data_IF_630498768263
#
_entry.id   IF_630498768263
#
_cell.length_a   1.000
_cell.length_b   1.000
_cell.length_c   1.000
_cell.angle_alpha   90.00
_cell.angle_beta   90.00
_cell.angle_gamma   90.00
#
_symmetry.space_group_name_H-M   'P 1'
#
loop_
_entity.id
_entity.type
_entity.pdbx_description
1 polymer ?
#
# COMPACT_ATOMS: atom_id res chain seq x y z
N UNK A 1 4.10 -22.17 11.24
CA UNK A 1 3.66 -22.47 9.97
C UNK A 1 4.00 -21.29 9.10
N UNK A 2 4.70 -21.65 7.83
CA UNK A 2 5.28 -20.20 6.99
C UNK A 2 4.21 -19.56 6.72
N UNK A 3 4.65 -18.40 6.10
CA UNK A 3 3.88 -17.17 5.41
C UNK A 3 2.70 -17.74 4.27
N UNK A 4 1.71 -17.31 4.61
CA UNK A 4 0.35 -18.04 3.47
C UNK A 4 0.57 -17.19 2.32
N UNK A 5 0.84 -17.25 1.04
CA UNK A 5 1.03 -16.68 -0.08
C UNK A 5 0.08 -16.37 -0.64
N UNK A 6 -0.48 -15.54 -1.47
CA UNK A 6 -2.00 -14.94 -1.85
C UNK A 6 -1.99 -15.88 -2.98
N UNK A 7 -3.04 -15.96 -3.72
CA UNK A 7 -3.70 -16.78 -4.90
C UNK A 7 -3.09 -15.59 -6.02
N UNK A 8 -3.09 -16.13 -7.22
CA UNK A 8 -3.18 -15.34 -8.48
C UNK A 8 -3.91 -14.21 -8.49
N UNK A 9 -3.76 -12.63 -8.69
CA UNK A 9 -4.89 -11.72 -8.68
C UNK A 9 -6.01 -12.05 -9.69
N UNK A 10 -6.79 -11.09 -9.85
CA UNK A 10 -7.76 -10.92 -10.88
C UNK A 10 -7.82 -9.75 -11.66
N UNK A 11 -7.32 -9.87 -13.12
CA UNK A 11 -7.72 -8.49 -14.14
C UNK A 11 -9.27 -8.73 -14.21
N UNK A 12 -9.77 -7.21 -14.09
CA UNK A 12 -10.94 -6.58 -13.86
C UNK A 12 -10.87 -5.57 -15.14
N UNK A 13 -11.88 -5.59 -16.01
CA UNK A 13 -12.05 -3.95 -17.27
C UNK A 13 -13.21 -3.93 -17.09
N UNK A 14 -13.19 -2.09 -17.15
CA UNK A 14 -14.09 -1.26 -17.51
C UNK A 14 -14.85 -1.38 -16.06
N UNK A 15 -14.01 -1.24 -15.00
CA UNK A 15 -14.81 -0.92 -13.50
C UNK A 15 -15.20 0.07 -12.92
N UNK A 16 -14.98 1.70 -13.60
CA UNK A 16 -15.97 2.93 -13.34
C UNK A 16 -16.60 2.52 -14.66
N UNK A 17 -17.42 3.07 -14.20
CA UNK A 17 -18.50 3.58 -15.29
C UNK A 17 -18.73 5.29 -15.52
N UNK A 18 -18.27 5.92 -15.20
CA UNK A 18 -18.23 7.52 -15.23
C UNK A 18 -16.86 7.84 -14.42
N UNK A 19 -16.05 7.93 -15.39
CA UNK A 19 -14.70 8.43 -15.62
C UNK A 19 -14.45 10.09 -15.18
N UNK A 20 -15.74 10.83 -15.62
CA UNK A 20 -15.38 12.14 -15.46
C UNK A 20 -16.41 12.32 -13.79
N UNK A 21 -16.72 11.89 -13.26
CA UNK A 21 -16.63 11.74 -11.49
C UNK A 21 -15.74 10.96 -10.85
N UNK A 22 -14.75 10.40 -11.35
CA UNK A 22 -13.61 10.43 -11.00
C UNK A 22 -12.65 11.61 -10.91
N UNK A 23 -12.24 12.12 -12.04
CA UNK A 23 -11.48 13.59 -12.31
C UNK A 23 -12.53 14.78 -11.50
N UNK A 24 -13.65 15.06 -11.46
CA UNK A 24 -14.31 15.65 -10.56
C UNK A 24 -13.89 15.31 -9.12
N UNK A 25 -13.72 14.26 -8.56
CA UNK A 25 -13.30 13.74 -7.39
C UNK A 25 -11.84 14.15 -7.20
N UNK A 26 -10.68 13.78 -8.17
CA UNK A 26 -9.67 14.07 -8.20
C UNK A 26 -9.40 15.86 -7.65
N UNK A 27 -10.12 16.49 -8.50
CA UNK A 27 -10.00 17.89 -8.71
C UNK A 27 -10.48 18.46 -7.10
N UNK A 28 -11.86 17.72 -6.35
CA UNK A 28 -12.22 18.51 -5.24
C UNK A 28 -11.48 18.05 -4.35
N UNK A 29 -10.27 16.91 -4.60
CA UNK A 29 -9.59 16.46 -3.42
C UNK A 29 -8.28 17.10 -3.19
N UNK A 30 -7.47 17.87 -3.98
CA UNK A 30 -6.69 18.46 -4.08
C UNK A 30 -6.57 19.69 -3.20
N UNK A 31 -5.18 19.41 -2.37
CA UNK A 31 -3.93 19.61 -3.23
C UNK A 31 -3.55 18.36 -2.49
N UNK A 32 -2.31 17.47 -3.47
CA UNK A 32 -1.76 16.12 -3.16
C UNK A 32 -0.54 16.49 -2.61
N UNK A 33 -0.05 15.30 -1.44
CA UNK A 33 1.35 15.55 -0.77
C UNK A 33 2.13 14.24 -1.35
N UNK A 34 3.20 14.83 -1.35
CA UNK A 34 3.99 13.46 -1.39
C UNK A 34 4.45 12.45 -0.87
N UNK A 35 4.39 11.41 -1.09
CA UNK A 35 4.31 10.30 -0.79
C UNK A 35 5.79 9.96 0.41
N UNK A 36 5.51 10.07 1.88
CA UNK A 36 6.27 10.05 2.43
C UNK A 36 6.56 8.36 3.33
N UNK A 37 7.79 8.43 4.56
CA UNK A 37 7.52 7.41 5.32
C UNK A 37 8.25 6.53 4.67
N UNK A 38 8.18 5.18 4.20
CA UNK A 38 9.14 3.94 4.07
C UNK A 38 9.84 4.51 2.51
N UNK A 39 9.52 5.40 1.52
CA UNK A 39 10.60 5.79 1.22
C UNK A 39 11.87 6.21 1.62
N UNK A 40 12.17 6.63 3.09
CA UNK A 40 13.78 6.68 3.49
C UNK A 40 13.14 5.86 5.22
N UNK A 41 13.10 5.00 5.15
CA UNK A 41 12.99 3.91 6.17
C UNK A 41 14.41 4.26 7.12
N UNK A 42 14.36 4.45 8.19
CA UNK A 42 15.66 5.35 9.12
C UNK A 42 16.04 6.36 9.15
N UNK A 43 15.39 6.96 7.56
CA UNK A 43 16.03 8.49 7.61
C UNK A 43 15.27 9.50 8.39
N UNK A 44 15.82 10.67 8.89
CA UNK A 44 14.87 11.70 9.32
C UNK A 44 13.78 11.86 8.39
N UNK A 45 12.43 12.34 9.16
CA UNK A 45 10.97 12.08 8.86
C UNK A 45 11.42 13.48 8.41
N UNK A 46 12.04 14.38 8.42
CA UNK A 46 12.68 15.73 7.36
C UNK A 46 13.20 15.57 6.25
N UNK A 47 13.74 13.79 5.57
CA UNK A 47 14.00 14.09 5.04
C UNK A 47 14.02 14.93 3.61
N UNK A 48 14.92 15.83 2.81
CA UNK A 48 14.55 17.05 2.29
C UNK A 48 14.30 16.12 0.45
N UNK A 49 13.65 15.17 0.27
CA UNK A 49 13.74 14.74 -0.84
C UNK A 49 13.19 13.32 -0.93
N UNK A 50 11.63 14.07 -1.84
CA UNK A 50 10.63 12.44 -1.82
C UNK A 50 10.53 12.78 -3.86
N UNK A 51 10.48 11.05 -3.91
CA UNK A 51 10.02 11.34 -5.47
C UNK A 51 8.44 11.74 -5.76
N UNK A 52 8.48 11.97 -6.99
CA UNK A 52 6.63 12.63 -7.26
C UNK A 52 6.10 11.74 -7.59
N UNK A 53 5.78 11.45 -6.80
CA UNK A 53 4.58 10.52 -6.32
C UNK A 53 3.65 10.92 -4.89
N UNK A 54 2.51 11.76 -5.28
CA UNK A 54 1.32 12.03 -4.39
C UNK A 54 0.35 10.97 -4.21
N UNK A 55 0.19 11.18 -3.02
CA UNK A 55 -1.00 10.26 -2.59
C UNK A 55 -1.90 11.22 -1.71
N UNK A 56 -3.37 10.59 -1.52
CA UNK A 56 -4.41 11.11 -0.46
C UNK A 56 -5.09 10.04 -0.06
N UNK A 57 -5.39 9.93 1.09
CA UNK A 57 -6.45 9.09 1.34
C UNK A 57 -7.72 9.76 1.30
N UNK A 58 -8.45 9.53 0.39
CA UNK A 58 -10.03 9.70 0.56
C UNK A 58 -11.19 9.01 1.56
N UNK A 59 -10.78 7.93 1.73
CA UNK A 59 -11.69 7.07 2.43
C UNK A 59 -10.98 6.75 3.60
N UNK A 60 -10.58 7.33 5.19
CA UNK A 60 -9.91 6.49 6.21
C UNK A 60 -10.42 6.74 7.38
N UNK A 61 -10.52 5.46 8.32
CA UNK A 61 -11.45 5.45 9.24
C UNK A 61 -12.89 6.35 9.55
N UNK A 62 -13.02 7.21 9.94
CA UNK A 62 -14.00 8.18 9.85
C UNK A 62 -14.32 9.30 9.27
N UNK A 63 -13.07 9.12 8.21
CA UNK A 63 -13.28 10.40 6.98
C UNK A 63 -13.43 9.54 5.67
N UNK A 64 -14.67 10.56 5.12
CA UNK A 64 -14.98 9.95 3.58
C UNK A 64 -15.41 10.89 2.66
N UNK A 65 -14.40 11.48 2.01
CA UNK A 65 -14.24 12.09 1.03
C UNK A 65 -15.67 12.16 0.41
N UNK A 66 -16.08 13.05 -0.13
CA UNK A 66 -17.76 13.61 -1.33
C UNK A 66 -17.42 12.35 -2.40
N UNK A 67 -17.81 11.83 -3.22
CA UNK A 67 -18.18 10.83 -4.10
C UNK A 67 -17.38 10.10 -3.92
N UNK A 68 -16.32 9.48 -2.83
CA UNK A 68 -15.15 8.36 -2.91
C UNK A 68 -16.43 7.02 -2.62
N UNK A 69 -17.54 7.07 -2.66
CA UNK A 69 -18.35 5.88 -2.23
C UNK A 69 -18.35 5.27 -3.85
N UNK A 70 -18.41 6.11 -4.87
CA UNK A 70 -17.47 5.62 -6.53
C UNK A 70 -16.64 4.11 -6.21
N UNK A 71 -15.72 4.48 -5.08
CA UNK A 71 -15.03 3.12 -5.21
C UNK A 71 -15.15 2.70 -4.01
N UNK A 72 -15.69 2.85 -2.80
CA UNK A 72 -15.59 2.55 -1.64
C UNK A 72 -17.04 1.21 -1.28
N UNK A 73 -17.88 1.78 -2.25
CA UNK A 73 -19.10 1.01 -1.96
C UNK A 73 -19.32 0.07 -4.10
N UNK A 74 -17.90 0.07 -4.26
CA UNK A 74 -17.62 -0.45 -5.82
C UNK A 74 -18.13 -2.21 -5.82
N UNK A 75 -19.48 -2.05 -6.09
CA UNK A 75 -20.07 -3.88 -6.37
C UNK A 75 -19.24 -4.71 -6.81
N UNK A 76 -18.37 -4.60 -7.91
CA UNK A 76 -17.83 -5.09 -8.70
C UNK A 76 -16.92 -5.75 -7.78
N UNK A 77 -16.06 -4.98 -7.00
CA UNK A 77 -14.70 -5.18 -5.55
C UNK A 77 -15.22 -6.01 -4.71
N UNK A 78 -16.54 -5.96 -3.96
CA UNK A 78 -17.14 -6.38 -2.82
C UNK A 78 -17.45 -7.91 -2.96
N UNK A 79 -18.07 -8.03 -4.71
CA UNK A 79 -18.60 -9.37 -5.26
C UNK A 79 -17.42 -10.15 -5.61
N UNK A 80 -16.35 -9.76 -6.17
CA UNK A 80 -15.06 -10.50 -6.60
C UNK A 80 -14.60 -10.91 -5.13
N UNK A 81 -14.44 -9.98 -4.22
CA UNK A 81 -13.62 -10.40 -2.84
C UNK A 81 -14.43 -11.99 -2.31
N UNK A 82 -15.93 -11.93 -2.57
CA UNK A 82 -16.33 -13.39 -1.80
C UNK A 82 -16.17 -14.27 -2.17
N UNK A 83 -15.73 -14.48 -3.42
CA UNK A 83 -15.22 -16.24 -4.18
C UNK A 83 -13.81 -16.25 -3.66
N UNK A 84 -13.43 -14.95 -3.63
CA UNK A 84 -11.89 -15.26 -3.91
C UNK A 84 -10.95 -15.55 -2.47
N UNK A 85 -12.10 -14.96 -1.43
CA UNK A 85 -11.65 -15.48 -0.01
C UNK A 85 -12.79 -16.23 0.75
N UNK A 86 -13.29 -16.87 0.07
CA UNK A 86 -14.59 -17.70 0.25
C UNK A 86 -15.03 -16.63 1.91
N UNK A 87 -15.55 -15.73 1.61
CA UNK A 87 -15.59 -15.28 2.35
C UNK A 87 -17.88 -14.59 2.42
N UNK A 88 -18.28 -14.59 3.17
CA UNK A 88 -20.14 -13.90 3.22
C UNK A 88 -19.71 -12.29 3.72
N UNK A 89 -18.67 -11.79 4.44
CA UNK A 89 -18.57 -10.98 4.97
C UNK A 89 -17.25 -9.58 4.29
N UNK A 90 -18.04 -9.03 3.62
CA UNK A 90 -16.43 -7.92 2.92
C UNK A 90 -17.06 -6.34 3.48
N UNK A 91 -15.94 -5.92 4.52
CA UNK A 91 -16.23 -4.08 4.71
C UNK A 91 -15.19 -3.45 4.41
N UNK A 92 -15.53 -2.84 3.30
CA UNK A 92 -14.98 -1.96 2.61
C UNK A 92 -14.32 -0.75 3.98
N UNK A 93 -13.17 -0.35 3.59
CA UNK A 93 -12.25 0.52 4.85
C UNK A 93 -11.75 1.51 4.28
N UNK A 94 -10.68 1.18 3.45
CA UNK A 94 -10.20 2.56 2.72
C UNK A 94 -10.02 2.96 1.34
N UNK A 95 -9.87 3.88 0.98
CA UNK A 95 -10.12 4.04 -0.47
C UNK A 95 -8.75 5.43 -0.59
N UNK A 96 -7.67 5.56 -1.54
CA UNK A 96 -6.63 6.28 -1.32
C UNK A 96 -6.25 6.13 -2.73
N UNK A 97 -5.61 7.33 -3.23
CA UNK A 97 -5.26 7.57 -4.70
C UNK A 97 -3.75 7.99 -4.32
N UNK A 98 -2.54 7.64 -5.39
CA UNK A 98 -2.01 7.80 -5.70
C UNK A 98 -1.87 8.32 -7.64
N UNK A 99 -0.80 9.79 -7.51
CA UNK A 99 -0.62 10.26 -8.73
C UNK A 99 0.81 9.69 -8.85
N UNK A 100 1.31 9.78 -9.98
CA UNK A 100 2.59 9.91 -10.35
C UNK A 100 3.23 10.25 -11.43
N UNK A 101 4.23 11.13 -11.76
CA UNK A 101 4.99 11.50 -12.64
C UNK A 101 5.77 10.41 -13.50
N UNK A 102 7.07 11.07 -14.22
CA UNK A 102 7.54 10.61 -14.59
C UNK A 102 8.74 10.07 -13.12
N UNK A 103 9.05 8.95 -13.02
CA UNK A 103 9.93 8.63 -11.86
C UNK A 103 10.80 7.12 -12.27
N UNK A 104 11.41 6.92 -12.40
CA UNK A 104 13.04 5.44 -12.90
C UNK A 104 12.57 4.87 -11.59
N UNK A 105 12.41 5.07 -10.25
CA UNK A 105 12.03 4.17 -9.17
C UNK A 105 10.98 4.02 -8.47
N UNK A 106 10.36 3.34 -8.58
CA UNK A 106 8.50 3.19 -8.10
C UNK A 106 8.65 2.30 -6.77
N UNK A 107 9.94 2.28 -6.29
CA UNK A 107 10.30 1.78 -4.85
C UNK A 107 10.91 0.34 -5.30
N UNK A 108 10.53 -0.23 -3.55
CA UNK A 108 11.46 -1.74 -3.58
C UNK A 108 10.10 -2.30 -3.70
N UNK A 109 10.03 -3.76 -4.02
CA UNK A 109 9.03 -4.46 -4.22
C UNK A 109 8.56 -4.91 -2.40
N UNK A 110 7.52 -5.07 -2.30
CA UNK A 110 7.10 -5.01 -0.62
C UNK A 110 5.46 -5.65 -0.47
N UNK A 111 4.89 -6.10 0.44
CA UNK A 111 3.76 -6.99 0.89
C UNK A 111 2.95 -5.21 1.40
N UNK A 112 1.89 -5.51 1.61
CA UNK A 112 0.87 -4.20 1.92
C UNK A 112 1.17 -4.53 3.72
N UNK A 113 1.07 -3.91 4.55
CA UNK A 113 0.90 -3.41 5.97
C UNK A 113 0.02 -4.65 6.65
N UNK A 114 0.17 -5.69 6.89
CA UNK A 114 -1.09 -6.28 7.29
C UNK A 114 -1.97 -5.72 8.35
N UNK A 115 -2.78 -6.05 8.82
CA UNK A 115 -3.95 -5.86 9.87
C UNK A 115 -3.89 -7.04 10.49
N UNK A 116 -3.88 -6.79 12.36
CA UNK A 116 -4.33 -8.25 13.14
C UNK A 116 -5.55 -7.68 14.17
N UNK A 117 -6.03 -8.58 14.83
CA UNK A 117 -7.60 -8.27 15.96
C UNK A 117 -6.90 -7.07 16.83
N UNK A 118 -7.68 -6.34 16.51
CA UNK A 118 -6.82 -4.89 17.57
C UNK A 118 -5.47 -4.18 17.33
N UNK A 119 -4.77 -4.50 16.27
CA UNK A 119 -3.72 -4.00 16.22
C UNK A 119 -3.75 -3.64 14.19
N UNK A 120 -2.95 -1.95 13.80
CA UNK A 120 -3.27 -2.03 12.73
C UNK A 120 -2.17 -0.73 12.66
N UNK A 121 -2.16 0.03 11.28
CA UNK A 121 -1.05 1.06 11.33
C UNK A 121 -1.42 2.45 12.56
N UNK A 122 -2.59 2.18 12.82
CA UNK A 122 -2.86 3.35 13.59
C UNK A 122 -2.54 3.43 15.07
N UNK A 123 -2.37 2.55 15.70
CA UNK A 123 -2.10 1.95 16.81
C UNK A 123 -0.78 1.16 16.88
N UNK A 124 -0.14 0.67 16.34
CA UNK A 124 1.03 -0.42 16.01
C UNK A 124 2.20 0.13 15.41
N UNK A 125 3.19 0.36 15.82
CA UNK A 125 4.35 0.67 14.27
C UNK A 125 4.32 -0.16 13.32
N UNK A 126 4.65 -0.06 12.25
CA UNK A 126 4.92 -0.33 11.01
C UNK A 126 6.01 -1.96 10.96
N UNK A 127 6.54 -1.40 11.33
CA UNK A 127 7.85 -2.68 11.49
C UNK A 127 7.35 -3.76 12.42
N UNK A 128 6.50 -3.06 13.76
CA UNK A 128 6.25 -4.14 14.22
C UNK A 128 4.93 -4.93 13.96
N UNK A 129 4.20 -4.78 13.37
CA UNK A 129 3.31 -5.18 11.99
C UNK A 129 3.82 -6.19 10.96
N UNK A 130 4.96 -5.37 10.58
CA UNK A 130 5.58 -6.84 9.27
C UNK A 130 6.41 -7.65 10.04
N UNK A 131 6.98 -7.49 11.28
CA UNK A 131 7.85 -8.66 12.48
C UNK A 131 6.67 -9.05 12.76
N UNK A 132 5.02 -9.34 13.00
CA UNK A 132 3.87 -10.09 13.32
C UNK A 132 4.10 -10.83 12.16
N UNK A 133 3.77 -9.99 10.94
CA UNK A 133 3.52 -11.28 9.94
C UNK A 133 4.19 -11.71 9.43
N UNK A 134 5.74 -11.76 9.52
CA UNK A 134 7.23 -12.53 9.18
C UNK A 134 7.21 -13.32 9.95
N UNK A 135 7.15 -13.41 11.21
CA UNK A 135 7.06 -14.29 12.44
C UNK A 135 6.43 -15.40 11.89
N UNK A 136 4.73 -15.65 11.72
CA UNK A 136 3.68 -16.31 11.92
C UNK A 136 3.24 -17.05 12.99
N UNK A 137 3.95 -16.39 14.23
CA UNK A 137 3.28 -16.19 15.58
C UNK A 137 1.37 -16.27 15.26
N UNK A 138 1.24 -14.59 14.92
CA UNK A 138 0.07 -14.35 15.01
C UNK A 138 -1.11 -14.21 13.82
N UNK A 139 -0.48 -15.21 12.83
CA UNK A 139 -1.30 -15.77 11.89
C UNK A 139 -2.92 -16.23 12.14
N UNK A 140 -3.31 -16.33 13.54
CA UNK A 140 -4.65 -16.56 14.07
C UNK A 140 -5.51 -15.62 14.24
N UNK A 141 -4.72 -14.15 14.15
CA UNK A 141 -5.31 -12.98 14.61
C UNK A 141 -4.72 -12.19 13.44
N UNK A 142 -4.71 -12.57 12.57
CA UNK A 142 -4.46 -11.87 11.44
C UNK A 142 -6.01 -11.68 10.47
N UNK A 143 -6.12 -10.52 10.02
CA UNK A 143 -7.53 -10.01 9.40
C UNK A 143 -7.19 -10.19 7.40
N UNK A 144 -7.76 -10.74 6.95
CA UNK A 144 -7.32 -11.28 5.67
C UNK A 144 -8.09 -9.61 4.71
N UNK A 145 -7.41 -9.09 3.82
CA UNK A 145 -7.57 -7.57 3.65
C UNK A 145 -7.87 -8.05 1.65
N UNK A 146 -8.90 -7.95 1.44
CA UNK A 146 -8.87 -7.75 -0.26
C UNK A 146 -8.59 -6.37 -0.62
N UNK A 147 -7.67 -6.25 -1.44
CA UNK A 147 -7.08 -5.06 -2.42
C UNK A 147 -7.27 -5.19 -3.74
N UNK A 148 -8.21 -3.89 -4.38
CA UNK A 148 -8.14 -3.72 -5.61
C UNK A 148 -7.48 -2.45 -6.24
N UNK A 149 -6.29 -3.19 -7.36
CA UNK A 149 -5.91 -1.41 -7.54
C UNK A 149 -6.17 -1.13 -8.74
N UNK A 150 -6.57 0.00 -9.05
CA UNK A 150 -7.50 0.32 -10.77
C UNK A 150 -6.50 1.57 -11.03
N UNK A 151 -6.60 1.75 -12.14
CA UNK A 151 -5.57 2.85 -12.91
C UNK A 151 -6.76 3.09 -13.69
N UNK A 152 -6.50 4.57 -14.04
CA UNK A 152 -7.48 5.55 -14.66
C UNK A 152 -6.94 5.46 -16.33
N UNK A 153 -5.74 5.40 -16.43
CA UNK A 153 -5.41 5.85 -17.87
C UNK A 153 -4.39 4.90 -18.15
N UNK A 154 -3.60 5.00 -19.11
CA UNK A 154 -2.62 4.66 -19.79
C UNK A 154 -1.61 5.40 -19.77
N UNK A 155 -0.21 5.02 -19.40
CA UNK A 155 0.87 6.19 -19.47
C UNK A 155 1.73 5.07 -19.69
N UNK A 156 3.17 5.85 -20.22
CA UNK A 156 4.58 5.34 -20.28
C UNK A 156 5.12 4.68 -19.03
N UNK A 157 5.68 3.25 -19.46
CA UNK A 157 5.46 2.75 -18.29
C UNK A 157 4.67 2.10 -16.93
N UNK A 158 5.10 2.52 -15.76
CA UNK A 158 4.04 1.96 -14.92
C UNK A 158 3.43 1.37 -14.34
N UNK A 159 3.70 -0.39 -14.83
CA UNK A 159 3.38 -1.69 -14.99
C UNK A 159 3.28 -1.68 -13.52
N UNK A 160 2.91 -2.95 -13.18
CA UNK A 160 2.85 -3.53 -11.82
C UNK A 160 3.47 -5.06 -11.70
N UNK A 161 4.85 -5.00 -11.23
CA UNK A 161 5.34 -6.61 -10.71
C UNK A 161 4.46 -7.20 -9.76
N UNK A 162 4.39 -8.40 -9.62
CA UNK A 162 3.60 -9.06 -8.38
C UNK A 162 3.83 -10.58 -8.45
N UNK A 163 3.87 -10.89 -7.21
CA UNK A 163 4.74 -12.35 -7.26
C UNK A 163 3.64 -13.34 -6.24
N UNK A 164 2.42 -13.60 -7.21
CA UNK A 164 1.60 -14.60 -7.08
C UNK A 164 1.70 -16.06 -6.56
N UNK A 165 2.70 -16.48 -7.15
CA UNK A 165 3.99 -17.11 -6.67
C UNK A 165 4.66 -17.60 -5.79
N UNK A 166 4.78 -16.32 -4.44
CA UNK A 166 5.35 -16.27 -3.48
C UNK A 166 7.10 -15.61 -4.02
N UNK A 167 7.41 -15.18 -2.96
CA UNK A 167 8.89 -14.57 -3.86
C UNK A 167 10.17 -15.73 -4.11
N UNK A 168 9.96 -16.57 -3.99
CA UNK A 168 10.75 -17.64 -4.70
C UNK A 168 10.67 -17.85 -6.11
N UNK A 169 9.38 -17.24 -6.47
CA UNK A 169 8.96 -17.52 -7.91
C UNK A 169 9.36 -16.55 -8.93
N UNK A 170 9.56 -16.30 -10.12
CA UNK A 170 9.73 -14.92 -10.91
C UNK A 170 8.80 -14.07 -10.40
N UNK A 171 8.52 -12.86 -10.43
CA UNK A 171 7.41 -11.91 -10.93
C UNK A 171 6.81 -11.87 -11.95
N UNK A 172 5.11 -12.10 -12.33
CA UNK A 172 4.40 -11.29 -12.98
C UNK A 172 4.32 -10.08 -13.32
N UNK A 173 4.02 -9.72 -14.60
CA UNK A 173 3.67 -7.99 -15.44
C UNK A 173 1.80 -8.09 -15.07
N UNK A 174 1.45 -6.93 -15.33
CA UNK A 174 0.36 -6.32 -15.88
C UNK A 174 0.68 -6.63 -17.09
N UNK A 175 0.40 -6.76 -18.10
CA UNK A 175 0.61 -6.28 -19.73
C UNK A 175 -0.79 -5.47 -20.33
N UNK A 176 -0.64 -4.98 -21.04
CA UNK A 176 -2.01 -4.42 -22.13
C UNK A 176 -2.46 -3.20 -21.11
N UNK A 177 -3.55 -2.76 -21.75
CA UNK A 177 -4.16 -1.35 -21.30
C UNK A 177 -4.48 -1.17 -19.81
N UNK A 178 -3.67 -0.52 -18.86
CA UNK A 178 -4.12 -0.27 -17.86
C UNK A 178 -5.55 0.81 -17.50
N UNK A 179 -6.14 1.48 -18.74
CA UNK A 179 -7.01 2.46 -18.82
C UNK A 179 -8.47 1.96 -18.26
N UNK A 180 -8.99 2.41 -17.04
CA UNK A 180 -10.41 1.49 -16.55
C UNK A 180 -9.96 0.54 -16.14
N UNK A 181 -9.21 -0.27 -15.71
CA UNK A 181 -8.67 -1.95 -14.90
C UNK A 181 -8.50 -1.83 -13.90
N UNK A 182 -8.63 -2.69 -13.18
CA UNK A 182 -7.86 -2.76 -11.63
C UNK A 182 -7.57 -4.42 -11.79
N UNK A 183 -6.25 -4.71 -10.57
CA UNK A 183 -6.36 -5.72 -10.13
C UNK A 183 -6.33 -5.88 -8.92
N UNK A 184 -7.49 -6.92 -8.86
CA UNK A 184 -7.62 -7.13 -7.43
C UNK A 184 -7.30 -8.67 -7.07
N UNK A 185 -7.18 -8.54 -5.66
CA UNK A 185 -6.10 -9.37 -4.90
C UNK A 185 -5.64 -9.51 -3.92
N UNK A 186 -4.68 -9.97 -2.82
CA UNK A 186 -3.87 -9.86 -2.07
C UNK A 186 -3.04 -9.48 -1.37
N UNK A 187 -2.73 -8.24 -1.62
CA UNK A 187 -1.94 -7.47 -1.35
C UNK A 187 -0.79 -7.83 -0.01
N UNK A 188 -1.39 -8.28 1.20
CA UNK A 188 -0.70 -8.64 1.95
C UNK A 188 0.21 -10.12 2.04
N UNK A 189 -0.40 -10.42 1.57
CA UNK A 189 -0.19 -12.09 0.68
C UNK A 189 1.02 -12.42 -0.60
N UNK A 190 0.77 -10.79 -1.21
CA UNK A 190 1.52 -11.21 -2.33
C UNK A 190 2.45 -9.92 -2.76
N UNK A 191 3.75 -10.34 -2.84
CA UNK A 191 4.53 -9.31 -3.25
C UNK A 191 3.86 -8.34 -4.17
N UNK A 192 4.19 -7.13 -4.89
CA UNK A 192 4.35 -6.83 -5.71
C UNK A 192 4.84 -5.12 -5.84
N UNK A 193 5.21 -4.21 -7.06
CA UNK A 193 6.26 -3.48 -7.25
C UNK A 193 6.27 -2.67 -8.21
N UNK A 194 6.07 -1.11 -8.27
CA UNK A 194 5.13 -0.24 -9.17
C UNK A 194 6.64 -0.09 -10.04
N UNK A 195 6.63 -0.58 -11.46
CA UNK A 195 7.58 -0.08 -12.43
C UNK A 195 7.75 1.36 -13.26
N UNK A 196 9.06 1.98 -13.29
CA UNK A 196 9.24 3.29 -13.76
C UNK A 196 8.14 3.56 -14.47
N UNK A 197 8.24 4.75 -14.35
CA UNK A 197 6.58 5.86 -14.90
C UNK A 197 7.65 6.63 -16.18
N UNK A 198 7.05 6.15 -17.33
CA UNK A 198 8.10 7.33 -18.53
C UNK A 198 7.23 9.66 -18.19
N UNK A 199 7.79 10.03 -19.05
CA UNK A 199 9.18 9.33 -20.37
C UNK A 199 10.65 9.41 -19.33
N UNK A 200 11.12 8.40 -19.47
CA UNK A 200 12.31 7.99 -19.05
C UNK A 200 13.45 8.79 -18.85
N UNK A 201 13.67 9.67 -20.05
CA UNK A 201 14.30 10.47 -20.19
C UNK A 201 14.40 11.71 -19.68
N UNK A 202 13.50 11.63 -19.09
CA UNK A 202 12.91 13.44 -17.56
C UNK A 202 13.45 12.68 -16.34
N UNK A 203 14.51 11.66 -16.47
CA UNK A 203 14.98 11.14 -14.85
C UNK A 203 13.96 10.90 -14.14
N UNK A 204 14.71 10.79 -12.64
CA UNK A 204 14.05 10.80 -11.54
C UNK A 204 13.48 12.58 -10.75
N UNK A 205 12.66 13.23 -11.05
CA UNK A 205 12.61 14.54 -10.17
C UNK A 205 12.51 14.18 -9.04
N UNK A 206 13.07 15.58 -8.09
CA UNK A 206 12.78 14.98 -6.42
C UNK A 206 12.29 16.49 -6.17
N UNK A 207 11.79 16.25 -4.83
CA UNK A 207 11.07 17.36 -4.38
C UNK A 207 10.68 17.84 -3.35
N UNK A 208 10.99 18.48 -2.03
CA UNK A 208 10.91 18.55 -0.77
C UNK A 208 9.58 18.03 -0.42
N UNK A 209 9.64 17.74 1.24
CA UNK A 209 7.73 16.83 1.77
C UNK A 209 6.83 18.84 1.76
N UNK A 210 7.41 19.55 1.20
CA UNK A 210 6.21 20.38 1.01
C UNK A 210 5.29 20.97 -0.20
N UNK A 211 6.30 20.14 -1.18
CA UNK A 211 5.48 20.33 -2.66
C UNK A 211 4.21 19.31 -2.61
N UNK A 212 3.19 19.75 -3.59
CA UNK A 212 1.89 20.33 -4.08
C UNK A 212 1.84 19.62 -5.35
N UNK A 213 0.65 18.78 -5.64
CA UNK A 213 0.22 18.37 -6.63
C UNK A 213 -1.29 18.87 -6.62
N UNK A 214 -1.73 19.86 -7.78
CA UNK A 214 -3.01 20.85 -7.72
C UNK A 214 -3.39 20.85 -9.17
N UNK A 215 -4.38 20.57 -9.63
CA UNK A 215 -4.99 21.54 -11.16
C UNK A 215 -4.47 23.04 -11.19
N UNK A 216 -4.07 23.05 -12.31
CA UNK A 216 -3.93 24.40 -12.59
C UNK A 216 -4.86 25.33 -12.16
N UNK A 217 -4.61 26.68 -11.45
CA UNK A 217 -5.48 27.59 -11.69
C UNK A 217 -6.15 28.31 -12.79
N UNK A 218 -5.48 28.30 -14.03
CA UNK A 218 -5.80 28.87 -15.10
C UNK A 218 -6.60 28.46 -15.89
N UNK A 219 -7.03 27.35 -15.29
CA UNK A 219 -8.57 26.68 -16.87
C UNK A 219 -8.04 25.86 -17.16
N UNK A 220 -6.61 25.39 -17.84
CA UNK A 220 -6.15 24.81 -19.08
C UNK A 220 -6.38 23.33 -18.78
N UNK A 221 -6.62 22.72 -18.01
CA UNK A 221 -6.94 21.13 -17.19
C UNK A 221 -5.66 20.99 -17.09
N UNK A 222 -4.33 21.13 -17.11
CA UNK A 222 -2.95 20.41 -16.42
C UNK A 222 -3.16 20.43 -15.03
N UNK A 223 -2.65 19.74 -14.69
CA UNK A 223 -2.07 19.62 -13.15
C UNK A 223 -0.53 20.15 -13.07
N UNK A 224 -0.48 20.64 -11.94
CA UNK A 224 0.76 21.09 -11.28
C UNK A 224 1.31 20.59 -10.21
N UNK A 225 2.77 20.25 -10.75
CA UNK A 225 3.55 20.52 -9.34
C UNK A 225 4.16 21.59 -8.54
N UNK A 226 3.69 22.36 -7.26
CA UNK A 226 4.93 23.26 -6.83
C UNK A 226 5.57 22.79 -5.61
N UNK A 227 6.91 23.49 -5.46
CA UNK A 227 7.75 23.10 -4.43
C UNK A 227 7.82 24.66 -3.21
N UNK A 228 7.83 24.89 -2.41
CA UNK A 228 7.88 26.42 -2.04
C UNK A 228 7.66 27.63 -2.73
N UNK A 229 6.09 27.21 -3.19
CA UNK A 229 5.58 27.78 -4.10
C UNK A 229 6.15 28.27 -5.58
N UNK A 230 7.16 27.36 -5.58
CA UNK A 230 7.99 27.55 -7.11
C UNK A 230 7.34 26.58 -8.34
N UNK A 231 7.20 26.82 -9.55
CA UNK A 231 6.63 25.56 -10.47
C UNK A 231 7.70 24.30 -10.90
N UNK A 232 7.66 23.53 -10.13
CA UNK A 232 8.56 22.35 -10.55
C UNK A 232 7.94 21.47 -11.99
N UNK A 233 6.74 21.39 -12.25
CA UNK A 233 6.11 20.61 -13.40
C UNK A 233 4.44 21.26 -13.38
N UNK A 234 4.77 20.87 -14.73
CA UNK A 234 3.53 21.00 -15.72
C UNK A 234 2.89 19.88 -16.84
N UNK A 235 1.79 19.55 -16.67
CA UNK A 235 1.33 18.52 -17.02
C UNK A 235 -0.42 17.97 -17.66
N UNK A 236 -0.19 17.68 -17.94
CA UNK A 236 -2.28 17.30 -18.84
C UNK A 236 -2.08 16.09 -18.08
N UNK A 237 -3.43 16.13 -16.62
CA UNK A 237 -3.58 14.73 -16.65
C UNK A 237 -3.35 13.25 -16.90
N UNK A 238 -3.74 13.11 -18.01
CA UNK A 238 -3.73 11.84 -19.26
C UNK A 238 -2.33 11.47 -19.17
N UNK A 239 -1.24 12.56 -18.63
CA UNK A 239 0.10 12.08 -18.66
C UNK A 239 0.40 11.55 -17.21
N UNK A 240 -0.31 11.57 -16.51
CA UNK A 240 -0.02 11.12 -14.73
C UNK A 240 -0.26 9.74 -14.59
N UNK A 241 0.35 9.18 -13.94
CA UNK A 241 -0.15 7.79 -13.50
C UNK A 241 -1.31 7.74 -12.50
N UNK A 242 -2.42 7.69 -12.62
CA UNK A 242 -3.67 7.58 -11.81
C UNK A 242 -3.92 6.62 -11.47
N UNK A 243 -3.71 5.84 -9.73
CA UNK A 243 -4.26 4.64 -9.42
C UNK A 243 -5.14 4.68 -8.25
N UNK A 244 -6.46 4.33 -8.17
CA UNK A 244 -6.91 4.60 -6.86
C UNK A 244 -7.48 2.92 -6.10
N UNK A 245 -6.72 3.02 -4.39
CA UNK A 245 -6.74 1.66 -4.06
C UNK A 245 -7.32 1.48 -3.33
N UNK A 246 -8.33 0.35 -3.31
CA UNK A 246 -9.70 0.35 -2.50
C UNK A 246 -9.24 -0.89 -1.53
N UNK A 247 -9.53 -1.02 -0.23
CA UNK A 247 -9.47 -2.02 0.67
C UNK A 247 -10.25 -2.67 1.58
N UNK A 248 -10.41 -3.81 1.62
CA UNK A 248 -11.67 -4.34 2.43
C UNK A 248 -11.17 -4.89 3.48
N UNK A 249 -11.64 -5.60 4.84
CA UNK A 249 -12.00 -6.41 5.19
C UNK A 249 -12.75 -7.57 5.12
N UNK A 250 -12.04 -8.63 5.51
CA UNK A 250 -13.41 -9.76 4.37
C UNK A 250 -12.88 -10.75 5.99
N UNK A 251 -14.44 -11.50 6.02
CA UNK A 251 -14.46 -12.87 6.94
C UNK A 251 -15.10 -13.62 6.27
N UNK A 252 -15.20 -15.13 7.18
CA UNK A 252 -16.06 -15.87 6.59
C UNK A 252 -17.57 -16.00 6.36
N UNK A 253 -17.76 -15.76 7.78
CA UNK A 253 -19.25 -15.27 8.46
C UNK A 253 -19.23 -13.99 9.51
N UNK A 254 -20.53 -14.10 9.70
CA UNK A 254 -20.91 -13.03 10.39
C UNK A 254 -20.20 -13.23 12.59
N UNK A 255 -20.25 -14.44 12.48
CA UNK A 255 -19.60 -15.26 13.54
C UNK A 255 -18.17 -15.30 13.83
N UNK A 256 -17.49 -14.87 12.74
CA UNK A 256 -16.12 -15.39 12.56
C UNK A 256 -15.57 -13.40 12.56
N UNK A 257 -16.38 -12.96 12.14
CA UNK A 257 -15.92 -11.46 12.49
C UNK A 257 -16.24 -10.89 13.76
N UNK A 258 -17.46 -11.07 14.41
CA UNK A 258 -17.57 -10.61 15.78
C UNK A 258 -16.75 -11.47 16.86
N UNK A 259 -16.35 -12.75 16.47
CA UNK A 259 -14.93 -13.51 17.45
C UNK A 259 -13.78 -12.49 17.58
N UNK A 260 -13.50 -11.97 16.13
CA UNK A 260 -12.41 -11.21 15.67
C UNK A 260 -12.26 -9.65 16.50
N UNK A 261 -13.12 -8.99 16.69
CA UNK A 261 -13.87 -7.91 17.41
C UNK A 261 -13.43 -8.02 19.48
N UNK A 262 -13.62 -8.95 19.45
CA UNK A 262 -13.64 -9.90 21.03
C UNK A 262 -12.34 -9.71 21.10
N UNK A 263 -11.59 -10.72 20.56
CA UNK A 263 -10.47 -11.20 20.61
C UNK A 263 -8.76 -10.35 20.18
N UNK A 264 -9.28 -8.87 20.73
CA UNK A 264 -8.30 -7.66 20.38
C UNK A 264 -7.10 -7.92 21.14
N UNK A 265 -5.88 -8.12 20.00
CA UNK A 265 -4.63 -8.12 20.96
C UNK A 265 -4.30 -7.12 21.88
N UNK A 266 -3.77 -6.94 22.47
CA UNK A 266 -2.57 -6.35 23.41
C UNK A 266 -1.19 -5.76 22.98
N UNK A 267 -0.66 -5.11 23.07
CA UNK A 267 0.62 -4.22 23.07
C UNK A 267 2.01 -5.57 23.79
N UNK A 268 0.95 -5.61 24.76
CA UNK A 268 1.88 -6.56 25.46
C UNK A 268 1.75 -8.07 25.40
N UNK A 269 0.49 -8.59 24.86
CA UNK A 269 0.23 -10.04 24.09
C UNK A 269 1.12 -9.88 23.24
N UNK A 270 1.47 -9.17 22.01
CA UNK A 270 2.26 -8.91 21.33
C UNK A 270 4.19 -9.13 22.08
N UNK A 271 4.21 -8.04 22.74
CA UNK A 271 5.82 -8.71 23.37
C UNK A 271 5.93 -9.54 23.99
N UNK A 272 4.59 -10.00 25.15
CA UNK A 272 5.30 -11.68 25.44
C UNK A 272 5.13 -12.82 24.05
N UNK A 273 4.26 -13.01 23.53
CA UNK A 273 4.25 -13.59 22.19
C UNK A 273 5.95 -14.01 21.47
N UNK A 274 6.18 -12.75 21.22
CA UNK A 274 7.56 -12.49 20.33
C UNK A 274 8.97 -12.97 21.66
N UNK A 275 8.59 -12.48 23.09
CA UNK A 275 9.20 -12.79 23.70
C UNK A 275 10.02 -14.48 24.26
N UNK A 276 8.50 -14.93 24.31
CA UNK A 276 8.26 -16.65 24.36
C UNK A 276 9.13 -17.15 23.39
N UNK A 277 8.84 -16.99 22.08
CA UNK A 277 9.26 -17.50 20.66
C UNK A 277 10.99 -17.34 20.65
N UNK A 278 11.15 -16.05 20.70
CA UNK A 278 12.93 -15.58 21.21
C UNK A 278 13.62 -16.47 22.31
N UNK A 279 12.92 -16.65 23.10
CA UNK A 279 13.82 -17.57 24.48
C UNK A 279 13.33 -19.02 23.83
N UNK A 280 12.06 -19.63 23.49
CA UNK A 280 12.42 -20.72 22.85
C UNK A 280 13.58 -21.32 21.79
N UNK A 281 14.22 -20.02 21.45
CA UNK A 281 14.96 -20.46 20.18
C UNK A 281 16.49 -19.75 20.55
N UNK A 282 16.59 -19.72 21.58
CA UNK A 282 17.62 -19.44 22.68
C UNK A 282 18.14 -18.43 22.49
N UNK A 283 17.52 -17.25 21.46
CA UNK A 283 18.04 -15.64 21.53
C UNK A 283 18.51 -14.97 22.76
N UNK A 284 18.87 -14.15 22.75
CA UNK A 284 19.13 -13.23 23.90
C UNK A 284 18.77 -11.56 23.71
N UNK A 285 17.81 -11.62 22.60
CA UNK A 285 16.99 -10.48 22.33
C UNK A 285 15.69 -10.35 22.30
N UNK A 286 15.18 -9.26 23.04
CA UNK A 286 13.51 -9.17 24.17
C UNK A 286 13.60 -7.93 23.41
N UNK A 287 11.97 -8.67 22.96
CA UNK A 287 11.06 -7.70 22.49
C UNK A 287 10.97 -6.47 23.31
N UNK A 288 10.86 -5.31 24.13
CA UNK A 288 10.83 -4.21 25.19
C UNK A 288 9.80 -3.22 24.25
N UNK A 289 8.56 -3.22 24.97
CA UNK A 289 7.58 -2.03 24.64
C UNK A 289 8.41 -0.89 25.39
N UNK A 290 9.14 -0.34 26.20
CA UNK A 290 9.99 1.16 26.05
C UNK A 290 11.05 1.05 25.42
N UNK A 291 11.33 0.28 24.14
CA UNK A 291 12.37 0.46 23.28
C UNK A 291 11.61 0.37 21.84
N UNK A 292 10.32 0.37 22.10
CA UNK A 292 9.37 0.08 20.39
C UNK A 292 10.07 0.95 19.00
N UNK A 293 10.61 2.15 19.57
CA UNK A 293 10.80 3.21 18.71
C UNK A 293 12.04 3.41 18.84
N UNK A 294 12.85 2.32 19.49
CA UNK A 294 14.22 2.27 18.90
C UNK A 294 14.79 1.35 17.62
N UNK A 295 15.43 2.05 16.63
CA UNK A 295 15.57 1.34 15.41
C UNK A 295 16.62 0.06 15.47
N UNK A 296 17.73 0.72 16.90
CA UNK A 296 18.37 -0.57 17.52
C UNK A 296 17.33 -2.20 17.66
N UNK A 297 16.29 -1.97 18.07
CA UNK A 297 15.19 -3.03 18.78
C UNK A 297 14.92 -3.52 17.27
N UNK A 298 14.40 -3.06 16.55
CA UNK A 298 13.73 -3.10 15.05
C UNK A 298 14.84 -3.97 14.09
N UNK A 299 16.11 -3.78 14.53
CA UNK A 299 16.88 -4.17 13.19
C UNK A 299 17.55 -5.47 14.11
N UNK A 300 17.48 -5.86 15.77
CA UNK A 300 17.68 -6.94 16.44
C UNK A 300 16.60 -7.97 15.90
N UNK A 301 15.49 -7.59 15.72
CA UNK A 301 14.48 -8.47 15.61
C UNK A 301 14.59 -8.65 13.83
N UNK A 302 14.60 -8.07 13.34
CA UNK A 302 14.93 -8.22 12.24
C UNK A 302 16.06 -9.12 11.02
N UNK A 303 16.75 -9.67 12.58
CA UNK A 303 17.56 -11.06 12.34
C UNK A 303 17.01 -12.32 12.37
N UNK A 304 15.64 -12.16 13.22
CA UNK A 304 14.99 -13.54 13.75
C UNK A 304 13.86 -13.65 12.82
N UNK A 305 13.12 -12.87 12.32
CA UNK A 305 12.14 -12.43 11.68
C UNK A 305 12.27 -11.79 10.22
N UNK A 306 13.00 -12.30 9.26
CA UNK A 306 13.63 -12.12 8.68
C UNK A 306 11.79 -11.70 6.97
N UNK A 307 12.21 -10.51 6.75
CA UNK A 307 11.20 -10.60 5.27
C UNK A 307 11.51 -10.64 4.21
N UNK A 308 11.40 -11.81 3.44
CA UNK A 308 11.74 -12.08 2.67
C UNK A 308 11.80 -11.26 0.47
N UNK A 309 13.18 -11.61 0.28
CA UNK A 309 13.52 -10.67 -1.18
C UNK A 309 12.73 -11.52 -2.52
N UNK A 310 11.92 -10.66 -2.95
CA UNK A 310 11.48 -11.54 -3.94
C UNK A 310 12.46 -11.60 -4.94
N UNK A 311 12.66 -13.16 -5.74
CA UNK A 311 13.16 -13.02 -7.00
C UNK A 311 12.52 -12.15 -8.03
N UNK A 312 13.87 -11.77 -8.63
CA UNK A 312 13.34 -10.29 -10.24
C UNK A 312 13.12 -9.36 -9.46
N UNK A 313 12.90 -8.58 -8.24
CA UNK A 313 12.86 -7.69 -7.76
C UNK A 313 13.47 -6.65 -7.85
N UNK A 314 12.57 -5.38 -9.46
CA UNK A 314 13.71 -4.00 -9.11
C UNK A 314 14.67 -3.39 -8.54
N UNK A 315 15.86 -3.37 -8.71
CA UNK A 315 16.33 -2.36 -7.40
C UNK A 315 15.68 -1.07 -7.17
N UNK A 316 15.95 -0.90 -5.81
CA UNK A 316 15.35 0.72 -5.56
C UNK A 316 16.21 1.10 -4.55
N UNK A 317 16.55 2.47 -5.03
CA UNK A 317 17.26 3.44 -4.14
C UNK A 317 16.62 3.22 -2.92
N UNK A 318 15.67 3.20 -2.63
CA UNK A 318 14.60 3.27 -1.11
C UNK A 318 14.59 2.17 -0.63
N UNK A 319 15.36 1.25 -1.34
CA UNK A 319 15.13 0.06 -0.65
C UNK A 319 16.04 0.00 0.80
N UNK A 320 15.55 -0.64 2.48
CA UNK A 320 16.30 -1.09 3.21
C UNK A 320 17.49 -1.34 2.41
N UNK A 321 18.63 -0.98 3.19
CA UNK A 321 20.32 -1.42 3.27
C UNK A 321 20.41 -2.87 4.20
#
# INVERSE_FOLDING_TARGET
MGIRYSKPPVLMNGVVGDLGAVVQLLESQAPYNPLGGWYNPGADPHARTRPMWFQKDWVHDVFAAEGSDLFLQCPAYIEAAKPFYDAEVVEPKSVYVNLMTSIVDGGPAHTDNPRFHGRDRTNTPMWVLRAMLWSGLFDRFEILQATAIWWMNDVEGGGLLYWPDGPDSPPEQHVGSMANTALFGDNHGMFHQVGPVGPFDAGTRRVSPSARLAPAADGSGDWVVTDHDELVLRAPLDTLRVSVLWKADVYRNVAERAARIEDALSMQEVADTFNDDLAGRGSSIRFDLDRVDDPALKAELATVYIEAAPLGALRSVFAPA
#
